data_IF_759194043674
#
_entry.id   IF_759194043674
#
_cell.length_a   1.000
_cell.length_b   1.000
_cell.length_c   1.000
_cell.angle_alpha   90.00
_cell.angle_beta   90.00
_cell.angle_gamma   90.00
#
_symmetry.space_group_name_H-M   'P 1'
#
loop_
_entity.id
_entity.type
_entity.pdbx_description
1 polymer ?
#
# COMPACT_ATOMS: atom_id res chain seq x y z
N UNK A 1 13.44 -11.92 -18.42
CA UNK A 1 14.41 -10.99 -19.38
C UNK A 1 14.29 -9.07 -18.28
N UNK A 2 15.79 -9.22 -17.37
CA UNK A 2 16.02 -8.05 -16.79
C UNK A 2 15.54 -6.60 -16.74
N UNK A 3 14.57 -6.44 -17.21
CA UNK A 3 14.53 -5.14 -17.91
C UNK A 3 13.64 -3.98 -16.80
N UNK A 4 13.37 -4.70 -15.63
CA UNK A 4 13.04 -4.29 -14.56
C UNK A 4 13.87 -3.56 -13.12
N UNK A 5 14.42 -3.60 -13.17
CA UNK A 5 16.02 -3.63 -12.29
C UNK A 5 16.58 -2.06 -12.63
N UNK A 6 16.77 -2.03 -13.82
CA UNK A 6 17.06 -0.48 -14.42
C UNK A 6 16.55 0.60 -14.04
N UNK A 7 15.07 0.42 -14.38
CA UNK A 7 14.02 1.60 -14.00
C UNK A 7 14.21 2.08 -12.46
N UNK A 8 14.03 1.19 -11.53
CA UNK A 8 13.94 1.34 -9.98
C UNK A 8 15.10 1.65 -9.79
N UNK A 9 16.19 1.30 -9.99
CA UNK A 9 17.61 2.66 -9.04
C UNK A 9 17.30 3.82 -9.78
N UNK A 10 16.95 4.38 -11.14
CA UNK A 10 16.82 5.71 -11.42
C UNK A 10 16.19 6.24 -10.27
N UNK A 11 14.58 5.35 -10.48
CA UNK A 11 13.80 6.22 -9.46
C UNK A 11 14.38 6.27 -7.81
N UNK A 12 15.09 5.76 -7.61
CA UNK A 12 15.59 5.57 -6.25
C UNK A 12 16.67 6.80 -6.00
N UNK A 13 17.67 6.64 -7.06
CA UNK A 13 18.25 7.96 -7.21
C UNK A 13 17.61 9.22 -7.31
N UNK A 14 16.70 9.76 -7.82
CA UNK A 14 15.65 10.77 -8.00
C UNK A 14 15.16 10.61 -6.75
N UNK A 15 14.85 10.17 -6.03
CA UNK A 15 13.78 9.99 -4.73
C UNK A 15 14.70 10.49 -3.32
N UNK A 16 15.68 9.74 -3.25
CA UNK A 16 16.82 9.62 -2.20
C UNK A 16 18.32 10.04 -2.46
N UNK A 17 18.36 10.32 -3.78
CA UNK A 17 20.14 10.24 -3.72
C UNK A 17 20.84 9.47 -4.20
N UNK A 18 20.61 8.14 -4.08
CA UNK A 18 21.08 6.99 -4.45
C UNK A 18 20.40 5.77 -5.26
N UNK A 19 21.38 5.69 -6.25
CA UNK A 19 21.01 4.54 -6.71
C UNK A 19 21.29 3.20 -6.16
N UNK A 20 19.95 2.43 -5.55
CA UNK A 20 20.02 1.33 -4.87
C UNK A 20 18.39 0.63 -5.32
N UNK A 21 18.83 -0.56 -5.49
CA UNK A 21 17.79 -1.76 -5.82
C UNK A 21 17.08 -2.09 -4.09
N UNK A 22 17.75 -1.56 -3.06
CA UNK A 22 16.79 -1.97 -1.75
C UNK A 22 16.29 -0.99 -1.33
N UNK A 23 14.69 -1.41 -0.76
CA UNK A 23 13.37 -0.45 -0.67
C UNK A 23 13.69 -0.44 1.09
N UNK A 24 14.04 -1.34 1.59
CA UNK A 24 13.93 -1.31 2.72
C UNK A 24 14.39 -0.27 4.17
N UNK A 25 13.87 -0.19 4.98
CA UNK A 25 14.81 0.64 5.45
C UNK A 25 16.52 0.63 6.63
N UNK A 26 17.08 1.82 6.42
CA UNK A 26 18.24 1.62 6.86
C UNK A 26 19.41 0.88 5.99
N UNK A 27 20.33 0.14 6.80
CA UNK A 27 21.19 -1.20 6.42
C UNK A 27 21.14 -2.18 7.06
N UNK A 28 21.03 -3.14 5.98
CA UNK A 28 20.50 -4.74 6.43
C UNK A 28 21.72 -5.18 6.01
N UNK A 29 22.68 -5.50 6.91
CA UNK A 29 23.97 -7.20 6.63
C UNK A 29 23.16 -8.38 6.27
N UNK A 30 23.78 -8.85 5.30
CA UNK A 30 23.37 -10.01 4.66
C UNK A 30 24.53 -10.77 4.53
N UNK A 31 24.60 -12.03 5.01
CA UNK A 31 25.80 -13.05 5.30
C UNK A 31 24.96 -14.21 6.13
N UNK A 32 25.40 -15.38 5.42
CA UNK A 32 25.42 -16.67 6.25
C UNK A 32 26.59 -17.16 7.76
N UNK A 33 26.14 -18.25 8.11
CA UNK A 33 27.08 -18.33 9.26
C UNK A 33 28.85 -18.48 8.57
N UNK A 34 29.10 -18.97 7.18
CA UNK A 34 30.07 -19.37 6.01
C UNK A 34 30.45 -18.17 5.37
N UNK A 35 29.82 -16.76 5.31
CA UNK A 35 30.34 -15.59 5.07
C UNK A 35 30.17 -14.52 5.22
N UNK A 36 30.87 -13.53 4.99
CA UNK A 36 31.17 -12.51 5.96
C UNK A 36 29.68 -11.44 5.57
N UNK A 37 29.30 -11.02 6.76
CA UNK A 37 28.02 -10.19 6.14
C UNK A 37 28.23 -8.53 6.04
N UNK A 38 27.60 -8.47 4.46
CA UNK A 38 27.66 -7.78 3.39
C UNK A 38 26.81 -6.40 4.10
N UNK A 39 26.69 -5.58 4.21
CA UNK A 39 26.54 -4.39 4.46
C UNK A 39 25.36 -3.96 2.93
N UNK A 40 23.79 -4.40 2.90
CA UNK A 40 23.34 -3.53 1.93
C UNK A 40 22.16 -2.17 2.61
N UNK A 41 22.42 -1.33 1.18
CA UNK A 41 21.88 0.18 1.70
C UNK A 41 20.70 0.64 1.02
N UNK A 42 19.60 0.63 2.24
CA UNK A 42 18.53 0.71 1.50
C UNK A 42 18.26 2.29 1.89
N UNK A 43 16.87 3.04 2.23
CA UNK A 43 16.63 3.69 2.47
C UNK A 43 16.86 4.20 3.66
N UNK A 44 17.84 5.77 3.59
CA UNK A 44 18.52 6.33 5.06
C UNK A 44 17.72 6.93 5.40
N UNK A 45 16.66 8.28 5.25
CA UNK A 45 15.78 8.78 5.30
C UNK A 45 14.26 8.96 4.94
N UNK A 46 13.64 9.54 5.62
CA UNK A 46 12.16 9.44 5.10
C UNK A 46 12.00 10.28 4.07
N UNK A 47 11.33 9.77 2.86
CA UNK A 47 11.67 10.79 1.83
C UNK A 47 10.52 11.78 1.69
N UNK A 48 10.68 12.58 0.73
CA UNK A 48 9.90 13.73 0.47
C UNK A 48 8.99 13.42 -0.43
N UNK A 49 9.40 12.59 -1.31
CA UNK A 49 8.17 12.06 -2.82
C UNK A 49 8.25 10.67 -2.12
N UNK A 50 6.94 9.70 -2.23
CA UNK A 50 7.10 8.31 -1.77
C UNK A 50 7.77 7.37 -3.31
N UNK A 51 7.08 6.13 -2.94
CA UNK A 51 7.68 4.84 -3.59
C UNK A 51 6.11 3.88 -3.45
N UNK A 52 5.24 3.64 -4.29
CA UNK A 52 4.33 2.53 -4.03
C UNK A 52 4.62 1.45 -5.25
N UNK A 53 4.79 0.18 -4.90
CA UNK A 53 5.35 -0.59 -5.63
C UNK A 53 4.60 -1.76 -5.65
N UNK A 54 3.88 -2.05 -6.53
CA UNK A 54 2.65 -3.51 -6.56
C UNK A 54 3.07 -4.16 -7.88
N UNK A 55 3.27 -5.64 -7.73
CA UNK A 55 4.08 -6.31 -9.11
C UNK A 55 3.17 -8.06 -8.97
N UNK A 56 2.92 -8.25 -10.16
CA UNK A 56 1.96 -9.49 -10.06
C UNK A 56 2.50 -10.59 -10.46
N UNK A 57 4.25 -10.53 -10.30
CA UNK A 57 4.80 -11.95 -10.62
C UNK A 57 4.98 -12.79 -9.34
N UNK A 58 4.00 -13.71 -9.69
CA UNK A 58 4.19 -14.90 -8.58
C UNK A 58 5.55 -15.86 -8.88
N UNK A 59 6.26 -15.66 -9.92
CA UNK A 59 7.51 -16.33 -10.28
C UNK A 59 8.63 -16.26 -9.83
N UNK A 60 8.97 -14.67 -9.30
CA UNK A 60 10.34 -14.33 -8.13
C UNK A 60 10.36 -15.40 -6.98
N UNK A 61 11.72 -15.46 -7.39
CA UNK A 61 12.26 -16.29 -6.10
C UNK A 61 12.12 -15.43 -4.56
N UNK A 62 11.94 -16.15 -3.56
CA UNK A 62 11.60 -15.68 -1.85
C UNK A 62 12.74 -14.72 -1.40
N UNK A 63 13.82 -14.53 -2.30
CA UNK A 63 14.70 -13.11 -1.87
C UNK A 63 13.99 -12.16 -2.72
N UNK A 64 13.28 -11.88 -3.40
CA UNK A 64 12.53 -10.86 -3.91
C UNK A 64 11.43 -10.20 -3.17
N UNK A 65 10.71 -10.68 -2.18
CA UNK A 65 9.97 -10.99 -1.88
C UNK A 65 10.23 -9.41 -0.80
N UNK A 66 11.31 -9.12 -0.64
CA UNK A 66 11.64 -8.13 0.31
C UNK A 66 11.39 -6.21 -0.89
N UNK A 67 11.06 -6.66 -1.99
CA UNK A 67 10.92 -5.48 -2.60
C UNK A 67 9.67 -4.26 -2.49
N UNK A 68 8.68 -4.70 -1.37
CA UNK A 68 7.72 -3.81 -0.95
C UNK A 68 8.80 -2.63 -0.15
N UNK A 69 8.39 -1.47 -0.38
CA UNK A 69 8.70 -0.38 0.21
C UNK A 69 8.75 -0.22 1.67
N UNK A 70 9.96 0.17 2.35
CA UNK A 70 9.95 0.64 3.81
C UNK A 70 9.14 1.81 4.51
N UNK A 71 8.97 1.76 5.75
CA UNK A 71 8.21 3.30 5.80
C UNK A 71 8.88 5.08 5.70
N UNK A 72 9.80 4.41 5.21
CA UNK A 72 10.66 5.84 4.78
C UNK A 72 10.80 6.17 3.49
N UNK A 73 10.02 5.01 2.52
CA UNK A 73 10.09 5.47 1.42
C UNK A 73 8.40 5.61 0.63
N UNK A 74 7.65 4.45 1.56
CA UNK A 74 5.76 4.13 1.37
C UNK A 74 5.64 5.45 2.10
N UNK A 75 5.77 5.70 3.18
CA UNK A 75 5.06 6.92 3.79
C UNK A 75 5.88 8.56 3.94
N UNK A 76 5.88 8.97 2.50
CA UNK A 76 6.83 10.40 2.55
C UNK A 76 6.20 11.21 2.94
N UNK A 77 6.86 12.65 3.24
CA UNK A 77 6.40 13.59 3.39
C UNK A 77 5.32 14.92 3.03
N UNK A 78 5.17 14.44 2.14
CA UNK A 78 4.03 14.83 1.15
C UNK A 78 3.40 13.43 0.52
N UNK A 79 2.00 13.50 0.67
CA UNK A 79 0.99 12.92 -0.09
C UNK A 79 1.26 12.84 -1.14
N UNK A 80 2.14 12.50 -2.30
CA UNK A 80 2.98 12.27 -3.60
C UNK A 80 3.47 10.88 -3.49
N UNK A 81 3.16 10.16 -4.29
CA UNK A 81 3.97 8.68 -4.07
C UNK A 81 4.17 8.43 -6.42
N UNK A 82 5.49 8.35 -6.59
CA UNK A 82 5.85 7.41 -7.56
C UNK A 82 5.37 6.37 -7.80
N UNK A 83 4.43 5.77 -8.43
CA UNK A 83 4.32 3.74 -8.30
C UNK A 83 4.55 3.37 -9.39
N UNK A 84 5.00 1.89 -9.08
CA UNK A 84 5.36 1.18 -10.19
C UNK A 84 4.23 -0.12 -10.08
N UNK A 85 3.18 0.29 -11.12
CA UNK A 85 2.36 -1.15 -10.96
C UNK A 85 1.93 -2.04 -12.16
N UNK A 86 2.47 -3.39 -12.04
CA UNK A 86 2.47 -3.94 -13.28
C UNK A 86 3.90 -3.76 -14.02
N UNK A 87 4.90 -3.03 -13.71
CA UNK A 87 5.85 -2.26 -14.48
C UNK A 87 5.89 -1.05 -15.57
N UNK A 88 4.36 -0.55 -15.06
CA UNK A 88 4.36 0.54 -15.65
C UNK A 88 4.24 1.95 -14.72
N UNK A 89 4.89 2.55 -14.93
CA UNK A 89 5.53 3.94 -13.71
C UNK A 89 4.16 4.87 -13.94
N UNK A 90 3.85 5.47 -12.14
CA UNK A 90 2.82 6.85 -12.64
C UNK A 90 3.35 7.62 -11.21
N UNK A 91 2.08 8.26 -11.11
CA UNK A 91 2.32 9.41 -10.11
C UNK A 91 0.55 9.19 -9.49
N UNK A 92 0.63 8.87 -8.08
CA UNK A 92 -0.32 8.91 -7.04
C UNK A 92 -0.34 10.46 -6.35
N UNK A 93 -1.08 11.22 -5.95
CA UNK A 93 -1.06 11.93 -5.24
C UNK A 93 -2.31 12.31 -4.41
N UNK A 94 -2.16 13.22 -3.41
CA UNK A 94 -3.17 13.75 -2.71
C UNK A 94 -3.00 15.63 -2.86
N UNK A 95 -4.18 16.26 -2.68
CA UNK A 95 -3.59 18.09 -2.87
C UNK A 95 -3.92 18.81 -1.65
N UNK A 96 -3.93 17.71 -0.53
CA UNK A 96 -4.29 18.23 0.86
C UNK A 96 -2.73 17.34 1.44
N UNK A 97 -1.38 18.62 1.94
CA UNK A 97 -0.31 18.06 2.07
C UNK A 97 0.05 17.71 3.67
N UNK A 98 -1.09 17.56 4.72
CA UNK A 98 -1.85 17.15 5.73
C UNK A 98 -2.08 15.53 5.90
N UNK A 99 -2.57 15.25 5.04
CA UNK A 99 -3.41 14.03 4.85
C UNK A 99 -2.25 12.94 5.25
N UNK A 100 -0.90 12.63 5.65
CA UNK A 100 -0.41 12.07 6.35
C UNK A 100 -0.12 11.78 7.76
N UNK A 101 -0.19 13.54 8.10
CA UNK A 101 -0.02 13.65 9.38
C UNK A 101 -0.99 13.91 10.17
N UNK A 102 -2.38 13.91 9.72
CA UNK A 102 -3.75 14.26 10.58
C UNK A 102 -4.48 12.91 10.19
N UNK A 103 -4.50 11.83 11.25
CA UNK A 103 -5.29 10.54 11.01
C UNK A 103 -6.91 10.64 10.31
N UNK A 104 -7.78 11.99 10.99
CA UNK A 104 -8.77 12.36 10.23
C UNK A 104 -8.97 12.51 8.55
N UNK A 105 -7.50 13.22 8.52
CA UNK A 105 -7.88 13.53 7.09
C UNK A 105 -7.57 11.86 6.46
N UNK A 106 -6.09 11.45 7.13
CA UNK A 106 -6.26 9.64 6.13
C UNK A 106 -7.63 8.78 6.29
N UNK A 107 -8.51 9.25 7.01
CA UNK A 107 -9.56 8.28 7.33
C UNK A 107 -10.37 8.55 6.47
N UNK A 108 -10.69 9.61 5.50
CA UNK A 108 -11.32 9.95 3.73
C UNK A 108 -11.04 10.54 2.97
N UNK A 109 -10.73 10.29 2.14
CA UNK A 109 -9.56 11.05 0.99
C UNK A 109 -10.28 11.00 -0.56
N UNK A 110 -9.24 11.93 -1.25
CA UNK A 110 -9.47 11.86 -3.04
C UNK A 110 -8.00 11.69 -3.34
N UNK A 111 -7.60 10.52 -4.22
CA UNK A 111 -6.38 10.45 -4.79
C UNK A 111 -6.98 10.98 -6.15
N UNK A 112 -5.57 11.09 -7.01
CA UNK A 112 -5.41 11.42 -8.06
C UNK A 112 -4.31 10.36 -8.15
N UNK A 113 -4.56 10.12 -9.79
CA UNK A 113 -3.54 9.62 -10.35
C UNK A 113 -3.41 9.57 -11.61
N UNK A 114 -1.82 9.52 -12.29
CA UNK A 114 -1.45 10.01 -13.52
C UNK A 114 -1.08 8.50 -14.12
N UNK A 115 -1.14 7.75 -14.86
CA UNK A 115 -0.49 7.15 -15.48
C UNK A 115 0.66 8.06 -16.53
N UNK A 116 1.82 7.26 -17.03
CA UNK A 116 3.03 7.77 -17.86
C UNK A 116 1.78 7.45 -18.92
N UNK A 117 1.27 6.20 -19.89
CA UNK A 117 -0.01 6.69 -20.88
C UNK A 117 -0.69 7.59 -20.38
N UNK A 118 -0.31 8.70 -19.82
CA UNK A 118 -1.57 10.06 -20.21
C UNK A 118 -3.29 9.84 -19.66
N UNK A 119 -3.29 8.90 -18.90
CA UNK A 119 -4.59 8.23 -18.46
C UNK A 119 -4.33 9.03 -17.29
N UNK A 120 -5.68 9.92 -16.67
CA UNK A 120 -5.84 10.56 -15.12
C UNK A 120 -7.20 9.77 -14.83
N UNK A 121 -6.57 9.27 -13.49
CA UNK A 121 -8.03 8.17 -12.73
C UNK A 121 -8.01 9.49 -11.31
N UNK A 122 -9.59 9.55 -10.83
CA UNK A 122 -9.68 10.01 -9.35
C UNK A 122 -10.26 8.75 -9.13
N UNK A 123 -9.86 8.79 -8.00
CA UNK A 123 -10.44 7.51 -6.55
C UNK A 123 -10.78 8.18 -5.23
N UNK A 124 -11.82 7.81 -4.71
CA UNK A 124 -11.90 8.06 -3.08
C UNK A 124 -11.72 6.62 -2.57
N UNK A 125 -10.58 7.81 -1.04
CA UNK A 125 -10.21 6.07 -0.26
C UNK A 125 -10.75 6.23 1.19
N UNK A 126 -11.70 5.43 1.17
CA UNK A 126 -12.18 5.13 2.52
C UNK A 126 -11.47 4.17 3.63
N UNK A 127 -10.57 4.78 4.41
CA UNK A 127 -9.89 4.24 5.45
C UNK A 127 -10.52 4.08 7.06
N UNK A 128 -11.33 4.56 6.86
CA UNK A 128 -12.44 4.44 8.04
C UNK A 128 -11.99 3.36 9.27
N UNK A 129 -12.48 2.39 8.76
CA UNK A 129 -12.26 0.87 9.28
C UNK A 129 -11.05 0.92 9.69
N UNK A 130 -9.88 0.91 9.33
CA UNK A 130 -8.42 0.59 9.93
C UNK A 130 -8.62 1.53 10.87
N UNK A 131 -8.80 2.72 10.72
CA UNK A 131 -8.34 4.29 11.86
C UNK A 131 -9.71 3.67 12.88
N UNK A 132 -10.87 3.26 13.12
CA UNK A 132 -11.70 2.96 13.97
C UNK A 132 -11.16 1.77 14.99
N UNK A 133 -10.47 0.86 14.29
CA UNK A 133 -9.54 -0.26 15.19
C UNK A 133 -8.53 0.21 15.59
N UNK A 134 -8.02 0.82 14.77
CA UNK A 134 -6.51 1.20 15.66
C UNK A 134 -6.45 2.40 16.72
N UNK A 135 -7.78 3.26 17.01
CA UNK A 135 -8.08 3.98 17.55
C UNK A 135 -8.55 2.83 19.35
N UNK A 136 -9.87 1.92 18.42
CA UNK A 136 -9.95 0.81 19.64
C UNK A 136 -9.02 0.53 20.16
N UNK A 137 -8.02 0.24 19.62
CA UNK A 137 -6.69 -0.99 20.38
C UNK A 137 -6.04 0.57 21.19
N UNK A 138 -5.92 1.18 20.91
CA UNK A 138 -4.83 2.37 21.88
C UNK A 138 -5.80 2.76 23.00
N UNK A 139 -7.10 2.63 22.58
CA UNK A 139 -8.14 2.33 24.03
C UNK A 139 -8.01 1.47 24.92
N UNK A 140 -8.25 0.30 24.44
CA UNK A 140 -7.68 -0.84 24.77
C UNK A 140 -6.64 -1.05 25.20
N UNK A 141 -5.86 -0.58 25.50
CA UNK A 141 -4.23 -0.28 25.98
C UNK A 141 -3.78 0.41 26.79
N UNK A 142 -4.03 1.79 26.74
CA UNK A 142 -4.64 2.69 27.56
C UNK A 142 -5.38 2.19 29.01
N UNK A 143 -6.67 1.39 28.75
CA UNK A 143 -7.54 0.85 29.75
C UNK A 143 -7.04 -0.18 30.26
N UNK A 144 -5.77 -1.11 29.85
CA UNK A 144 -5.38 -2.31 30.13
C UNK A 144 -3.93 -1.73 31.57
N UNK A 145 -3.42 -0.64 31.21
CA UNK A 145 -2.72 -0.13 32.41
C UNK A 145 -3.35 0.13 33.27
N UNK A 146 -4.99 0.14 33.27
CA UNK A 146 -5.57 1.05 34.52
C UNK A 146 -6.44 -0.16 35.74
N UNK A 147 -6.82 -1.35 34.76
CA UNK A 147 -7.81 -2.07 35.26
C UNK A 147 -7.20 -4.21 35.64
N UNK A 148 -6.03 -4.62 36.59
CA UNK A 148 -6.07 -5.78 37.06
C UNK A 148 -7.35 -5.47 38.21
N UNK A 149 -8.25 -6.12 37.36
CA UNK A 149 -9.34 -7.29 38.26
C UNK A 149 -10.76 -6.89 37.82
N UNK A 150 -11.25 -7.95 37.48
CA UNK A 150 -12.56 -8.26 37.36
C UNK A 150 -12.99 -9.48 35.83
N UNK A 151 -13.73 -10.05 36.48
CA UNK A 151 -13.97 -11.12 35.37
C UNK A 151 -15.13 -11.97 35.66
N UNK A 152 -16.20 -11.43 34.53
CA UNK A 152 -17.42 -11.70 34.36
C UNK A 152 -17.84 -12.30 32.95
N UNK A 153 -18.10 -13.84 33.40
CA UNK A 153 -18.54 -14.60 31.79
C UNK A 153 -20.46 -14.46 31.66
N UNK A 154 -20.62 -14.19 30.68
CA UNK A 154 -22.32 -13.88 30.22
C UNK A 154 -22.46 -14.80 28.78
N UNK A 155 -23.31 -16.05 29.42
CA UNK A 155 -23.90 -16.67 28.26
C UNK A 155 -24.72 -16.28 26.95
N UNK A 156 -24.12 -17.01 25.78
CA UNK A 156 -24.31 -16.82 23.83
C UNK A 156 -25.54 -17.81 23.97
N UNK A 157 -26.79 -17.27 23.34
CA UNK A 157 -27.80 -18.00 22.92
C UNK A 157 -28.53 -17.28 21.72
N UNK A 158 -28.19 -18.03 20.70
CA UNK A 158 -29.50 -17.47 19.08
C UNK A 158 -29.34 -16.75 18.36
N UNK A 159 -29.07 -17.25 17.18
CA UNK A 159 -30.24 -17.52 15.76
C UNK A 159 -29.82 -16.71 14.88
N UNK A 160 -30.27 -17.13 13.53
CA UNK A 160 -30.84 -16.62 12.40
C UNK A 160 -29.94 -15.95 11.35
N UNK A 161 -29.83 -16.97 10.29
CA UNK A 161 -30.55 -16.55 8.75
C UNK A 161 -30.01 -15.20 7.83
N UNK A 162 -29.87 -15.70 6.74
CA UNK A 162 -29.74 -14.40 5.60
C UNK A 162 -28.71 -15.36 4.33
N UNK A 163 -28.52 -15.77 3.49
CA UNK A 163 -29.67 -15.21 2.57
C UNK A 163 -29.17 -14.66 1.22
N UNK A 164 -28.39 -15.80 0.34
CA UNK A 164 -28.22 -15.24 -1.10
C UNK A 164 -27.57 -13.80 -1.61
N UNK A 165 -26.48 -13.51 -0.57
CA UNK A 165 -25.36 -12.11 -1.22
C UNK A 165 -24.47 -12.33 -1.51
N UNK A 166 -24.36 -13.54 -2.29
CA UNK A 166 -23.12 -14.46 -2.77
C UNK A 166 -22.72 -13.92 -4.46
N UNK A 167 -24.03 -13.66 -5.18
CA UNK A 167 -23.43 -13.32 -6.55
C UNK A 167 -23.56 -11.92 -7.33
N UNK A 168 -24.36 -11.32 -6.13
CA UNK A 168 -23.97 -9.44 -6.47
C UNK A 168 -22.32 -9.77 -5.84
N UNK A 169 -22.08 -9.96 -4.94
CA UNK A 169 -20.34 -10.10 -3.94
C UNK A 169 -19.74 -10.50 -5.41
N UNK A 170 -20.01 -11.26 -6.14
CA UNK A 170 -18.59 -12.41 -7.25
C UNK A 170 -18.57 -10.90 -8.42
N UNK A 171 -20.34 -10.54 -8.97
CA UNK A 171 -19.74 -9.45 -9.34
C UNK A 171 -19.53 -8.31 -9.03
N UNK A 172 -19.72 -8.02 -8.27
CA UNK A 172 -18.68 -6.72 -7.40
C UNK A 172 -16.93 -6.47 -7.30
N UNK A 173 -16.85 -8.33 -6.72
CA UNK A 173 -15.31 -8.73 -6.71
C UNK A 173 -14.61 -9.10 -8.03
N UNK A 174 -15.20 -9.04 -9.62
CA UNK A 174 -14.96 -8.89 -10.73
C UNK A 174 -14.61 -7.62 -11.29
N UNK A 175 -15.20 -6.31 -10.25
CA UNK A 175 -14.96 -5.17 -11.20
C UNK A 175 -13.82 -4.48 -10.22
N UNK A 176 -13.69 -5.30 -8.48
CA UNK A 176 -13.07 -5.05 -7.61
C UNK A 176 -11.35 -5.73 -7.54
N UNK A 177 -10.79 -6.14 -8.80
CA UNK A 177 -9.16 -6.23 -8.56
C UNK A 177 -8.42 -6.43 -9.82
N UNK A 178 -8.51 -4.18 -9.81
CA UNK A 178 -7.30 -4.05 -10.89
C UNK A 178 -6.20 -3.92 -10.11
N UNK A 179 -4.89 -3.87 -11.33
CA UNK A 179 -3.86 -3.87 -10.78
C UNK A 179 -3.49 -2.63 -10.06
N UNK A 180 -4.34 -1.42 -10.13
CA UNK A 180 -4.40 -0.53 -9.46
C UNK A 180 -4.54 -0.04 -7.98
N UNK A 181 -5.80 -1.17 -7.60
CA UNK A 181 -6.23 -0.89 -6.86
C UNK A 181 -5.03 -2.01 -5.50
N UNK A 182 -4.55 -3.23 -6.27
CA UNK A 182 -3.80 -3.80 -5.50
C UNK A 182 -2.56 -2.85 -5.52
N UNK A 183 -2.51 -2.05 -5.91
CA UNK A 183 -1.12 -0.96 -5.58
C UNK A 183 -1.82 0.04 -4.72
N UNK A 184 -2.90 0.56 -4.55
CA UNK A 184 -2.91 1.18 -3.35
C UNK A 184 -3.43 0.85 -2.19
N UNK A 185 -3.77 -0.43 -2.04
CA UNK A 185 -3.81 -1.34 -0.56
C UNK A 185 -2.05 -1.57 -0.27
N UNK A 186 -1.26 -1.73 -0.38
CA UNK A 186 -0.12 -1.71 -0.43
C UNK A 186 0.29 -0.48 0.66
N UNK A 187 -0.52 0.12 0.68
CA UNK A 187 -0.34 1.15 1.82
C UNK A 187 -1.63 1.63 2.16
N UNK A 188 -2.77 1.18 2.16
CA UNK A 188 -4.17 1.40 2.91
C UNK A 188 -5.02 -0.06 2.92
N UNK A 189 -4.38 -1.14 3.45
CA UNK A 189 -4.87 -2.59 3.02
C UNK A 189 -5.99 -2.68 3.51
N UNK A 190 -7.05 -2.42 4.24
CA UNK A 190 -8.36 -2.47 4.13
C UNK A 190 -9.01 -1.33 4.14
N UNK A 191 -8.70 -0.19 2.60
CA UNK A 191 -9.48 0.90 2.75
C UNK A 191 -10.39 0.21 1.38
N UNK A 192 -11.64 0.87 1.42
CA UNK A 192 -12.70 0.31 0.73
C UNK A 192 -12.07 1.72 -0.26
N UNK A 193 -12.04 1.39 -1.74
CA UNK A 193 -11.78 2.22 -3.17
C UNK A 193 -13.02 2.35 -3.60
N UNK A 194 -13.41 3.84 -4.18
CA UNK A 194 -14.10 4.18 -5.01
C UNK A 194 -13.47 4.72 -6.12
N UNK A 195 -13.60 4.24 -7.58
CA UNK A 195 -12.80 4.43 -8.48
C UNK A 195 -13.90 5.43 -9.31
N UNK A 196 -13.66 7.05 -9.92
CA UNK A 196 -14.70 7.67 -10.12
C UNK A 196 -14.82 8.10 -11.61
N UNK A 197 -14.21 6.94 -12.39
CA UNK A 197 -13.94 6.67 -13.93
C UNK A 197 -14.43 5.67 -14.21
N UNK A 198 -14.86 5.63 -15.74
CA UNK A 198 -15.66 4.58 -16.34
C UNK A 198 -14.92 3.31 -16.13
N UNK A 199 -15.69 1.62 -15.89
CA UNK A 199 -14.62 0.84 -15.37
C UNK A 199 -14.17 0.02 -16.44
N UNK A 200 -14.39 0.43 -18.27
CA UNK A 200 -13.84 -0.05 -19.00
C UNK A 200 -12.59 0.56 -18.85
N UNK A 201 -12.07 1.76 -18.29
CA UNK A 201 -10.90 2.69 -18.41
C UNK A 201 -9.77 2.29 -18.01
N UNK A 202 -10.02 1.57 -16.73
CA UNK A 202 -8.90 1.05 -15.65
C UNK A 202 -8.36 -0.35 -16.55
N UNK A 203 -9.15 -1.04 -17.11
CA UNK A 203 -8.41 -2.14 -17.90
C UNK A 203 -7.41 -2.08 -18.88
N UNK A 204 -7.32 -0.40 -18.97
CA UNK A 204 -6.61 -0.04 -20.41
C UNK A 204 -5.36 0.50 -19.37
N UNK A 205 -5.21 0.65 -18.26
CA UNK A 205 -4.19 1.57 -17.60
C UNK A 205 -3.01 0.76 -17.60
N UNK A 206 -2.84 -0.99 -17.73
CA UNK A 206 -1.92 -1.35 -17.37
C UNK A 206 -1.84 -2.97 -18.56
N UNK A 207 -2.11 -2.18 -19.29
CA UNK A 207 -2.78 -3.03 -21.02
C UNK A 207 -1.35 -2.91 -22.18
N UNK A 208 -0.29 -4.04 -22.00
CA UNK A 208 0.31 -4.03 -22.72
C UNK A 208 -0.07 -4.91 -23.92
N UNK A 209 -0.73 -4.22 -24.87
CA UNK A 209 -0.91 -5.00 -25.81
C UNK A 209 0.14 -3.92 -27.02
N UNK A 210 1.38 -4.78 -27.49
CA UNK A 210 2.23 -3.70 -28.66
C UNK A 210 1.25 -3.88 -29.92
#
# INVERSE_FOLDING_TARGET
TNNEEGSLMIVTLLLTGRATPYLHNGVVNVGDENTYAIPQYGILSRCTIGLLLWDNDSTQPPVVTSRQPGSRLKTPNYPIWITSCCGHYGVAFNRNPELLRNYHAESRFDLNYYSCSGHNVFMTIDNRVYNEQATGMLERQATTETMTTGGGRRDDEAGGGGGDNTDLLVREELTMNTPLQRLIHTKWEEAHIRFNVQPSMLSYLFCTTP
#
